data_IF_040341805384
#
_entry.id   IF_040341805384
#
_cell.length_a   1.000
_cell.length_b   1.000
_cell.length_c   1.000
_cell.angle_alpha   90.00
_cell.angle_beta   90.00
_cell.angle_gamma   90.00
#
_symmetry.space_group_name_H-M   'P 1'
#
loop_
_entity.id
_entity.type
_entity.pdbx_description
1 polymer ?
#
# COMPACT_ATOMS: atom_id res chain seq x y z
N UNK A 1 -24.22 12.28 15.88
CA UNK A 1 -22.93 12.30 16.00
C UNK A 1 -22.63 11.56 16.50
N UNK A 2 -22.72 10.68 17.64
CA UNK A 2 -22.42 10.00 18.67
C UNK A 2 -22.51 8.30 18.09
N UNK A 3 -23.42 8.27 17.36
CA UNK A 3 -23.69 7.32 16.56
C UNK A 3 -22.92 6.90 15.20
N UNK A 4 -22.35 7.95 14.85
CA UNK A 4 -21.26 8.31 13.43
C UNK A 4 -19.56 7.74 13.86
N UNK A 5 -19.23 8.27 14.98
CA UNK A 5 -17.63 8.79 15.41
C UNK A 5 -17.46 6.89 16.52
N UNK A 6 -18.49 6.51 16.71
CA UNK A 6 -18.50 4.50 16.80
C UNK A 6 -18.09 3.74 16.22
N UNK A 7 -18.69 3.95 15.01
CA UNK A 7 -18.34 3.26 14.29
C UNK A 7 -17.29 3.74 12.90
N UNK A 8 -16.01 3.18 12.77
CA UNK A 8 -15.14 3.63 12.30
C UNK A 8 -15.13 3.64 10.24
N UNK A 9 -16.53 2.80 10.11
CA UNK A 9 -17.39 3.05 8.92
C UNK A 9 -17.97 3.91 8.57
N UNK A 10 -19.07 4.39 9.27
CA UNK A 10 -20.04 5.68 9.26
C UNK A 10 -18.79 6.58 9.28
N UNK A 11 -17.79 7.14 10.17
CA UNK A 11 -16.89 8.17 9.88
C UNK A 11 -15.99 8.02 8.89
N UNK A 12 -15.66 7.41 8.32
CA UNK A 12 -15.43 7.04 6.61
C UNK A 12 -16.42 7.44 5.65
N UNK A 13 -17.47 6.91 5.83
CA UNK A 13 -18.49 7.81 4.76
C UNK A 13 -18.87 8.80 5.37
N UNK A 14 -18.98 9.37 6.60
CA UNK A 14 -19.16 11.07 7.14
C UNK A 14 -17.80 11.80 6.01
N UNK A 15 -16.48 11.31 6.35
CA UNK A 15 -15.34 11.65 5.44
C UNK A 15 -15.31 11.87 3.94
N UNK A 16 -16.02 11.17 3.62
CA UNK A 16 -16.65 10.59 1.94
C UNK A 16 -17.49 11.96 1.57
N UNK A 17 -18.38 11.94 2.15
CA UNK A 17 -19.68 12.97 2.00
C UNK A 17 -19.01 14.39 2.45
N UNK A 18 -18.05 13.94 3.02
CA UNK A 18 -18.06 16.23 3.41
C UNK A 18 -16.75 15.72 2.04
N UNK A 19 -16.01 15.30 1.30
CA UNK A 19 -15.17 15.52 -0.23
C UNK A 19 -16.28 15.75 -1.36
N UNK A 20 -17.34 15.06 -1.29
CA UNK A 20 -17.84 15.42 -2.42
C UNK A 20 -18.14 17.22 -2.49
N UNK A 21 -18.73 17.82 -1.73
CA UNK A 21 -18.61 19.02 -1.97
C UNK A 21 -17.59 19.91 -2.09
N UNK A 22 -16.49 19.50 -1.70
CA UNK A 22 -15.07 20.29 -2.19
C UNK A 22 -14.56 19.90 -3.18
N UNK A 23 -15.02 18.53 -4.04
CA UNK A 23 -14.90 18.21 -5.53
C UNK A 23 -15.23 19.03 -6.27
N UNK A 24 -16.95 19.48 -6.06
CA UNK A 24 -17.59 19.82 -6.71
C UNK A 24 -17.01 21.19 -6.74
N UNK A 25 -16.19 22.12 -5.72
CA UNK A 25 -16.19 23.54 -5.48
C UNK A 25 -14.63 23.94 -6.26
N UNK A 26 -14.04 22.86 -6.19
CA UNK A 26 -12.17 22.71 -6.75
C UNK A 26 -12.11 22.93 -8.05
N UNK A 27 -13.16 21.97 -8.87
CA UNK A 27 -13.68 21.60 -10.09
C UNK A 27 -15.01 22.20 -10.29
N UNK A 28 -14.99 23.60 -11.40
CA UNK A 28 -15.85 24.39 -11.37
C UNK A 28 -16.33 23.33 -13.05
N UNK A 29 -15.69 22.96 -14.00
CA UNK A 29 -16.11 21.41 -14.96
C UNK A 29 -16.04 20.89 -13.95
N UNK A 30 -16.58 20.19 -12.98
CA UNK A 30 -17.04 18.73 -12.56
C UNK A 30 -17.15 18.07 -14.21
N UNK A 31 -16.53 16.52 -14.20
CA UNK A 31 -16.40 15.46 -15.56
C UNK A 31 -15.31 15.98 -16.40
N UNK A 32 -14.75 16.99 -16.35
CA UNK A 32 -13.42 17.34 -17.19
C UNK A 32 -12.81 16.37 -17.11
N UNK A 33 -11.64 16.34 -17.86
CA UNK A 33 -10.30 14.96 -17.98
C UNK A 33 -9.51 15.95 -16.76
N UNK A 34 -9.55 16.78 -16.48
CA UNK A 34 -8.53 17.19 -15.48
C UNK A 34 -9.19 16.40 -14.33
N UNK A 35 -10.53 16.60 -13.64
CA UNK A 35 -11.07 16.26 -12.81
C UNK A 35 -10.68 14.85 -12.39
N UNK A 36 -10.66 13.97 -13.67
CA UNK A 36 -10.74 12.41 -13.50
C UNK A 36 -9.65 11.89 -13.28
N UNK A 37 -8.14 13.06 -13.68
CA UNK A 37 -6.63 13.28 -13.19
C UNK A 37 -6.64 13.30 -11.50
N UNK A 38 -6.86 14.43 -11.48
CA UNK A 38 -7.47 15.17 -9.87
C UNK A 38 -7.79 13.50 -9.03
N UNK A 39 -8.93 13.12 -9.64
CA UNK A 39 -9.69 12.13 -8.29
C UNK A 39 -8.67 10.76 -8.31
N UNK A 40 -8.17 10.28 -9.65
CA UNK A 40 -7.15 9.43 -10.10
C UNK A 40 -6.02 9.66 -8.91
N UNK A 41 -5.51 10.52 -8.90
CA UNK A 41 -4.09 11.03 -8.14
C UNK A 41 -4.26 10.71 -6.27
N UNK A 42 -5.70 11.24 -6.65
CA UNK A 42 -6.07 11.35 -5.02
C UNK A 42 -6.37 10.04 -4.44
N UNK A 43 -7.64 9.36 -4.80
CA UNK A 43 -7.27 7.60 -4.75
C UNK A 43 -6.23 7.09 -4.18
N UNK A 44 -4.90 7.38 -5.50
CA UNK A 44 -3.81 6.80 -5.57
C UNK A 44 -3.30 7.03 -4.22
N UNK A 45 -2.96 8.37 -3.87
CA UNK A 45 -2.37 8.69 -2.21
C UNK A 45 -3.36 8.30 -1.24
N UNK A 46 -4.15 8.25 -1.19
CA UNK A 46 -5.04 7.72 -0.02
C UNK A 46 -4.74 6.07 0.35
N UNK A 47 -4.34 5.55 -0.82
CA UNK A 47 -4.54 3.55 -1.09
C UNK A 47 -2.51 3.63 -0.76
N UNK A 48 -2.20 4.21 -1.29
CA UNK A 48 -0.61 4.48 -1.22
C UNK A 48 -0.20 4.99 0.64
N UNK A 49 -1.25 5.98 1.46
CA UNK A 49 -1.08 5.96 2.42
C UNK A 49 -1.07 4.73 3.36
N UNK A 50 -2.49 4.07 3.32
CA UNK A 50 -2.77 2.98 3.54
C UNK A 50 -2.10 1.62 3.20
N UNK A 51 -1.11 1.29 2.34
CA UNK A 51 -0.45 0.41 2.04
C UNK A 51 0.82 0.47 3.12
N UNK A 52 1.50 1.92 2.78
CA UNK A 52 2.81 2.35 3.70
C UNK A 52 2.90 2.28 5.14
N UNK A 53 1.34 3.05 5.43
CA UNK A 53 1.04 3.32 6.94
C UNK A 53 1.02 2.24 7.30
N UNK A 54 0.19 0.87 6.87
CA UNK A 54 0.10 -0.46 7.63
C UNK A 54 1.68 -1.29 7.60
N UNK A 55 2.23 -1.24 6.53
CA UNK A 55 3.60 -1.41 6.24
C UNK A 55 4.81 -0.89 7.46
N UNK A 56 4.84 0.33 8.00
CA UNK A 56 5.71 0.95 8.64
C UNK A 56 5.19 0.77 9.74
N UNK A 57 3.66 0.96 10.19
CA UNK A 57 3.23 0.33 11.68
C UNK A 57 3.55 -1.22 11.72
N UNK A 58 3.48 -2.56 10.73
CA UNK A 58 4.00 -3.78 11.27
C UNK A 58 5.72 -3.62 11.67
N UNK A 59 6.40 -2.82 11.07
CA UNK A 59 7.96 -3.00 11.12
C UNK A 59 8.47 -2.01 12.09
N UNK A 60 7.63 -0.76 12.49
CA UNK A 60 8.37 0.08 13.51
C UNK A 60 7.65 0.02 15.42
N UNK A 61 6.30 -0.77 15.28
CA UNK A 61 5.30 -1.12 16.24
C UNK A 61 4.82 -2.46 16.30
N UNK A 62 4.17 -2.98 15.41
CA UNK A 62 3.68 -4.40 15.78
C UNK A 62 4.76 -5.28 16.33
N UNK A 63 5.50 -5.83 15.13
CA UNK A 63 6.70 -6.79 15.04
C UNK A 63 7.54 -6.29 16.13
N UNK A 64 8.04 -5.31 16.74
CA UNK A 64 9.06 -5.34 17.55
C UNK A 64 8.47 -4.82 18.84
N UNK A 65 7.32 -4.77 19.13
CA UNK A 65 6.64 -4.67 20.54
C UNK A 65 5.80 -6.15 20.60
N UNK A 66 5.82 -7.01 20.31
CA UNK A 66 5.40 -8.48 20.25
C UNK A 66 5.90 -8.73 21.14
N UNK A 67 7.45 -8.98 21.21
CA UNK A 67 7.90 -10.54 22.29
C UNK A 67 8.09 -8.92 23.86
N UNK A 68 7.49 -7.82 23.75
CA UNK A 68 6.75 -7.34 25.05
C UNK A 68 5.55 -7.89 25.68
N UNK A 69 4.59 -8.45 24.78
CA UNK A 69 3.62 -9.41 25.83
C UNK A 69 3.69 -10.39 26.37
N UNK A 70 3.12 -10.61 27.31
CA UNK A 70 3.15 -11.69 27.97
C UNK A 70 3.14 -13.15 26.88
N UNK A 71 3.98 -13.76 27.65
CA UNK A 71 3.97 -15.13 26.18
C UNK A 71 2.54 -15.84 26.12
N UNK A 72 1.93 -16.07 27.03
CA UNK A 72 0.61 -16.49 26.18
C UNK A 72 -0.71 -15.44 25.81
N UNK A 73 0.15 -14.27 25.36
CA UNK A 73 -0.98 -13.30 24.90
C UNK A 73 -0.28 -13.27 23.58
N UNK A 74 0.88 -13.37 22.89
CA UNK A 74 1.50 -13.67 22.20
C UNK A 74 0.93 -13.96 20.56
N UNK A 75 0.55 -15.19 20.55
CA UNK A 75 0.10 -15.96 19.67
C UNK A 75 -1.77 -15.83 19.21
N UNK A 76 -1.95 -15.65 20.81
CA UNK A 76 -3.93 -15.03 20.37
C UNK A 76 -4.11 -13.62 20.10
N UNK A 77 -2.95 -13.11 20.13
CA UNK A 77 -3.09 -11.36 19.78
C UNK A 77 -2.95 -11.63 17.99
N UNK A 78 -1.47 -12.10 17.64
CA UNK A 78 -1.30 -12.61 16.56
C UNK A 78 -2.45 -13.17 15.58
N UNK A 79 -3.44 -14.01 16.03
CA UNK A 79 -4.22 -14.68 15.74
C UNK A 79 -5.52 -14.04 14.87
N UNK A 80 -5.92 -13.02 15.86
CA UNK A 80 -7.40 -12.02 16.49
C UNK A 80 -6.60 -10.42 15.27
N UNK A 81 -5.44 -9.93 14.87
CA UNK A 81 -4.83 -9.10 14.57
C UNK A 81 -4.28 -9.22 13.26
N UNK A 82 -3.74 -10.35 12.93
CA UNK A 82 -3.11 -10.58 12.20
C UNK A 82 -3.65 -11.00 10.58
N UNK A 83 -4.73 -11.73 10.59
CA UNK A 83 -5.62 -11.32 9.26
C UNK A 83 -6.04 -10.43 9.30
N UNK A 84 -6.48 -9.37 10.05
CA UNK A 84 -7.36 -8.07 9.88
C UNK A 84 -6.06 -7.37 8.93
N UNK A 85 -5.59 -6.87 9.82
CA UNK A 85 -3.80 -6.50 8.87
C UNK A 85 -3.87 -6.07 7.57
N UNK A 86 -3.41 -7.84 7.34
CA UNK A 86 -2.89 -8.51 5.99
C UNK A 86 -3.63 -8.38 5.38
N UNK A 87 -5.19 -8.63 5.75
CA UNK A 87 -6.53 -7.72 4.61
C UNK A 87 -6.34 -6.59 3.75
N UNK A 88 -5.90 -5.73 4.88
CA UNK A 88 -5.95 -4.41 4.57
C UNK A 88 -4.63 -4.27 3.24
N UNK A 89 -3.99 -4.86 3.99
CA UNK A 89 -2.56 -4.19 3.30
C UNK A 89 -2.59 -4.72 2.29
N UNK A 90 -2.45 -5.91 1.97
CA UNK A 90 -3.11 -6.75 0.61
C UNK A 90 -3.44 -5.77 -0.28
N UNK A 91 -5.19 -5.22 0.03
CA UNK A 91 -6.09 -4.63 -0.59
C UNK A 91 -5.66 -3.38 -1.07
N UNK A 92 -5.27 -2.76 0.03
CA UNK A 92 -4.67 -1.19 -0.22
C UNK A 92 -3.26 -1.13 -1.32
N UNK A 93 -2.33 -2.36 -1.22
CA UNK A 93 -1.58 -2.68 -2.41
C UNK A 93 -1.91 -2.66 -3.96
N UNK A 94 -2.99 -3.41 -4.05
CA UNK A 94 -3.79 -3.68 -5.12
C UNK A 94 -4.31 -2.31 -5.73
N UNK A 95 -5.02 -1.24 -4.57
CA UNK A 95 -5.91 0.12 -5.07
C UNK A 95 -5.15 0.67 -5.83
N UNK A 96 -3.07 0.39 -4.69
CA UNK A 96 -2.49 1.57 -5.22
C UNK A 96 -1.72 1.30 -6.20
N UNK A 97 -1.76 0.17 -6.74
CA UNK A 97 -0.91 -0.08 -8.03
C UNK A 97 -2.39 -0.16 -8.94
N UNK A 98 -3.52 -0.22 -8.96
CA UNK A 98 -4.60 -0.43 -10.02
C UNK A 98 -4.69 1.41 -10.42
N UNK A 99 -4.79 2.41 -9.10
CA UNK A 99 -4.64 4.03 -9.35
C UNK A 99 -3.82 4.30 -9.80
N UNK A 100 -2.97 3.75 -9.57
CA UNK A 100 -1.55 4.47 -9.90
C UNK A 100 -1.11 4.59 -11.22
N UNK A 101 -1.64 2.91 -12.07
CA UNK A 101 -1.98 2.67 -13.47
C UNK A 101 -2.25 3.52 -13.98
N UNK A 102 -3.68 3.37 -13.71
CA UNK A 102 -4.77 4.34 -13.98
C UNK A 102 -4.51 5.62 -14.23
N UNK A 103 -3.73 6.64 -13.45
CA UNK A 103 -3.13 7.79 -13.28
C UNK A 103 -2.07 8.03 -14.51
N UNK A 104 -0.88 6.77 -14.21
CA UNK A 104 -0.18 6.84 -15.50
C UNK A 104 -0.72 7.04 -16.50
N UNK A 105 -2.17 6.17 -17.28
CA UNK A 105 -3.08 6.08 -18.44
C UNK A 105 -3.19 7.49 -18.40
N UNK A 106 -4.39 8.55 -17.42
CA UNK A 106 -4.67 9.23 -17.80
C UNK A 106 -3.43 10.61 -17.81
N UNK A 107 -2.72 10.58 -17.67
CA UNK A 107 -1.22 11.30 -17.77
C UNK A 107 -0.52 11.15 -18.78
N UNK A 108 -0.67 10.41 -19.89
CA UNK A 108 -0.28 10.07 -20.95
C UNK A 108 1.28 9.42 -20.83
N UNK A 109 1.53 9.15 -19.65
CA UNK A 109 3.07 8.64 -19.60
C UNK A 109 3.42 7.07 -19.02
N UNK A 110 1.95 6.18 -19.34
CA UNK A 110 1.87 4.83 -18.79
C UNK A 110 3.21 3.73 -19.54
N UNK A 111 3.31 4.02 -20.66
CA UNK A 111 4.14 3.07 -22.11
C UNK A 111 5.83 3.46 -21.34
N UNK A 112 5.63 4.86 -21.39
CA UNK A 112 7.68 5.67 -20.67
C UNK A 112 7.90 5.19 -19.20
N UNK A 113 6.78 5.12 -18.45
CA UNK A 113 6.71 4.76 -17.22
C UNK A 113 7.21 3.45 -16.91
N UNK A 114 6.72 2.31 -17.62
CA UNK A 114 6.61 0.60 -17.59
C UNK A 114 8.26 0.60 -18.19
N UNK A 115 8.29 1.12 -19.43
CA UNK A 115 9.81 1.17 -20.38
C UNK A 115 10.89 1.66 -19.35
N UNK A 116 10.85 2.70 -18.34
CA UNK A 116 11.83 3.07 -17.74
C UNK A 116 12.49 4.23 -18.45
N UNK A 117 11.47 4.60 -19.63
CA UNK A 117 11.59 5.75 -20.57
C UNK A 117 12.37 5.04 -21.75
N UNK A 118 12.67 3.86 -21.84
CA UNK A 118 13.22 3.51 -22.79
C UNK A 118 12.95 3.53 -24.11
N UNK A 119 11.20 3.81 -24.15
CA UNK A 119 10.89 3.94 -25.43
C UNK A 119 11.03 5.16 -26.21
N UNK A 120 11.23 6.47 -25.16
CA UNK A 120 11.79 7.18 -25.26
C UNK A 120 13.31 8.19 -25.56
N UNK A 121 14.43 6.74 -25.10
CA UNK A 121 15.33 7.05 -24.87
C UNK A 121 16.19 7.33 -24.17
N UNK A 122 15.48 7.03 -23.17
CA UNK A 122 16.13 8.25 -21.76
C UNK A 122 15.59 9.54 -21.87
N UNK A 123 15.36 10.26 -22.90
CA UNK A 123 14.93 11.52 -22.78
C UNK A 123 14.59 12.48 -21.88
N UNK A 124 13.50 11.84 -21.11
CA UNK A 124 12.90 12.22 -19.71
C UNK A 124 13.11 11.83 -18.82
N UNK A 125 14.06 12.30 -18.11
CA UNK A 125 14.67 11.73 -16.56
C UNK A 125 13.29 11.28 -15.60
N UNK A 126 12.15 12.30 -15.57
CA UNK A 126 10.95 11.94 -15.24
C UNK A 126 10.30 10.55 -14.93
N UNK A 127 10.62 10.04 -16.51
CA UNK A 127 9.73 9.18 -16.75
C UNK A 127 10.58 7.23 -16.24
N UNK A 128 11.81 7.80 -16.29
CA UNK A 128 12.99 6.86 -15.27
C UNK A 128 12.16 7.01 -14.04
N UNK A 129 12.82 7.63 -13.44
CA UNK A 129 12.35 7.84 -11.89
C UNK A 129 11.04 7.58 -11.28
N UNK A 130 9.62 7.98 -12.06
CA UNK A 130 8.50 7.08 -12.09
C UNK A 130 8.26 5.90 -11.92
N UNK A 131 9.18 5.33 -13.54
CA UNK A 131 8.81 4.16 -13.75
C UNK A 131 9.85 3.23 -12.60
N UNK A 132 10.90 3.90 -12.17
CA UNK A 132 11.54 2.54 -11.04
C UNK A 132 10.62 2.54 -9.77
N UNK A 133 10.20 3.95 -9.58
CA UNK A 133 9.06 3.50 -8.61
C UNK A 133 8.24 2.54 -8.41
N UNK A 134 7.52 2.95 -9.79
CA UNK A 134 6.19 2.00 -9.90
C UNK A 134 6.89 0.44 -9.71
N UNK A 135 7.85 0.10 -10.20
CA UNK A 135 8.43 -1.17 -10.24
C UNK A 135 9.05 -1.71 -8.78
N UNK A 136 9.70 -0.83 -8.15
CA UNK A 136 9.58 -1.43 -6.77
C UNK A 136 8.57 -1.74 -6.36
N UNK A 137 7.09 -0.48 -6.33
CA UNK A 137 5.93 -0.79 -5.46
C UNK A 137 5.41 -1.91 -6.24
N UNK A 138 5.38 -2.43 -7.73
CA UNK A 138 4.35 -3.52 -7.66
C UNK A 138 5.77 -4.78 -7.48
N UNK A 139 6.73 -5.26 -7.04
CA UNK A 139 7.71 -6.53 -6.90
C UNK A 139 7.24 -6.03 -5.43
N UNK A 140 7.46 -5.06 -4.52
CA UNK A 140 6.63 -5.50 -3.14
C UNK A 140 5.38 -5.87 -3.10
N UNK A 141 4.23 -5.25 -4.03
CA UNK A 141 2.75 -6.10 -3.60
C UNK A 141 3.02 -7.44 -4.09
N UNK A 142 3.83 -8.13 -5.28
CA UNK A 142 3.95 -9.49 -5.75
C UNK A 142 4.50 -9.82 -4.18
N UNK A 143 5.49 -9.54 -3.69
CA UNK A 143 6.16 -10.37 -2.77
C UNK A 143 5.10 -10.33 -1.47
N UNK A 144 4.44 -9.55 -1.59
CA UNK A 144 3.24 -9.44 -0.18
C UNK A 144 1.88 -10.53 -0.45
N UNK A 145 1.56 -11.01 -2.03
CA UNK A 145 0.70 -11.68 -2.02
C UNK A 145 1.88 -13.20 -2.26
N UNK A 146 2.75 -13.33 -2.82
CA UNK A 146 3.29 -14.72 -3.10
C UNK A 146 3.79 -15.26 -2.15
N UNK A 147 4.17 -14.01 -0.90
CA UNK A 147 5.23 -14.46 0.38
C UNK A 147 5.47 -14.16 1.18
N UNK A 148 4.76 -12.70 1.95
CA UNK A 148 4.32 -12.84 2.86
C UNK A 148 2.91 -13.24 3.27
N UNK A 149 1.60 -13.40 2.41
CA UNK A 149 0.58 -13.64 2.80
C UNK A 149 0.58 -15.12 3.29
N UNK A 150 0.88 -16.09 2.35
CA UNK A 150 1.58 -17.82 2.94
C UNK A 150 2.00 -17.89 3.65
N UNK A 151 3.34 -17.40 3.60
CA UNK A 151 3.84 -17.47 5.12
C UNK A 151 3.10 -16.96 6.21
N UNK A 152 2.23 -16.36 6.72
CA UNK A 152 1.72 -15.83 7.51
C UNK A 152 0.38 -16.65 8.02
N UNK A 153 -0.09 -17.25 6.53
CA UNK A 153 -1.32 -17.91 7.15
C UNK A 153 -0.34 -19.64 7.83
N UNK A 154 0.46 -19.82 7.37
CA UNK A 154 1.02 -20.91 7.92
C UNK A 154 1.48 -20.65 9.76
N UNK A 155 2.27 -18.99 9.31
CA UNK A 155 2.95 -19.23 10.75
C UNK A 155 1.17 -19.03 12.09
N UNK A 156 0.49 -18.28 11.75
CA UNK A 156 -0.76 -18.48 12.48
C UNK A 156 -1.65 -19.89 12.79
N UNK A 157 -1.16 -20.72 12.15
CA UNK A 157 -1.71 -22.39 12.34
C UNK A 157 -2.85 -22.46 11.25
N UNK A 158 -2.91 -21.71 10.39
CA UNK A 158 -4.83 -21.43 9.32
C UNK A 158 -4.48 -23.11 8.83
N UNK A 159 -3.08 -23.81 8.78
CA UNK A 159 -2.77 -24.77 7.64
C UNK A 159 -2.78 -26.02 8.20
N UNK A 160 -2.91 -26.01 9.59
CA UNK A 160 -2.40 -27.24 10.16
C UNK A 160 -0.92 -27.91 10.02
N UNK A 161 0.16 -27.03 9.68
CA UNK A 161 1.49 -26.97 9.51
C UNK A 161 2.05 -27.49 11.08
N UNK A 162 3.24 -28.48 11.06
CA UNK A 162 3.63 -28.70 12.39
C UNK A 162 3.91 -27.25 12.78
N UNK A 163 4.92 -27.37 14.59
CA UNK A 163 5.09 -26.59 15.50
C UNK A 163 6.82 -25.83 14.14
N UNK A 164 7.53 -26.54 14.11
CA UNK A 164 8.26 -26.16 13.52
C UNK A 164 8.34 -25.26 11.89
N UNK A 165 7.53 -26.14 11.28
CA UNK A 165 7.09 -25.06 9.76
C UNK A 165 6.50 -24.13 9.85
N UNK A 166 5.83 -23.33 11.18
CA UNK A 166 5.19 -22.58 11.54
C UNK A 166 6.15 -21.50 12.12
N UNK A 167 6.96 -21.89 12.48
CA UNK A 167 7.96 -21.11 12.99
C UNK A 167 8.87 -20.72 12.19
N UNK A 168 9.44 -21.69 10.89
CA UNK A 168 10.14 -21.16 9.57
C UNK A 168 9.36 -20.30 8.92
N UNK A 169 7.85 -20.46 8.83
CA UNK A 169 6.84 -19.01 8.13
C UNK A 169 6.62 -18.39 8.82
N UNK A 170 6.64 -18.20 10.11
CA UNK A 170 7.15 -16.71 10.84
C UNK A 170 8.44 -15.84 10.61
N UNK A 171 9.37 -16.51 10.30
CA UNK A 171 10.82 -16.12 10.14
C UNK A 171 10.89 -15.68 8.96
N UNK A 172 10.03 -16.44 7.59
CA UNK A 172 10.31 -15.70 6.49
C UNK A 172 9.67 -14.65 5.87
N UNK A 173 7.49 -14.83 6.90
CA UNK A 173 7.41 -13.62 6.82
C UNK A 173 7.84 -12.08 7.43
N UNK A 174 8.58 -12.43 8.30
CA UNK A 174 9.44 -11.17 9.03
C UNK A 174 10.57 -10.38 7.88
N UNK A 175 11.11 -11.72 7.18
CA UNK A 175 12.03 -10.67 5.84
C UNK A 175 11.50 -10.05 4.92
N UNK A 176 10.14 -11.15 4.61
CA UNK A 176 9.63 -10.89 3.37
C UNK A 176 9.13 -9.24 3.52
N UNK A 177 8.48 -9.13 4.67
CA UNK A 177 8.01 -7.76 5.33
C UNK A 177 9.22 -6.50 5.46
N UNK A 178 10.12 -6.99 6.18
CA UNK A 178 11.22 -5.81 6.33
C UNK A 178 11.95 -5.92 4.69
N UNK A 179 12.19 -6.46 3.76
CA UNK A 179 12.51 -6.74 2.23
C UNK A 179 11.25 -5.09 2.09
N UNK A 180 10.31 -5.23 2.36
CA UNK A 180 8.46 -4.58 1.33
C UNK A 180 9.31 -2.98 2.24
N UNK A 181 9.19 -3.08 3.45
CA UNK A 181 9.96 -1.77 4.17
C UNK A 181 10.76 -1.09 4.17
N UNK A 182 12.40 -1.72 3.76
CA UNK A 182 13.48 -1.12 3.52
C UNK A 182 13.07 -0.52 1.58
N UNK A 183 12.17 -1.48 0.81
CA UNK A 183 12.35 -0.88 -0.82
C UNK A 183 10.74 0.23 -0.48
N UNK A 184 10.00 0.20 0.42
CA UNK A 184 8.87 1.49 0.61
C UNK A 184 10.07 2.77 0.93
N UNK A 185 11.16 3.01 0.97
CA UNK A 185 11.83 4.58 1.32
C UNK A 185 12.33 4.87 -0.31
N UNK A 186 13.04 4.28 -1.11
CA UNK A 186 13.45 4.26 -1.93
C UNK A 186 12.13 4.48 -3.21
N UNK A 187 11.42 3.77 -2.99
CA UNK A 187 10.05 3.57 -3.83
C UNK A 187 9.69 4.96 -3.65
N UNK A 188 9.52 5.46 -2.14
CA UNK A 188 8.47 6.72 -2.13
C UNK A 188 9.58 7.86 -2.87
N UNK A 189 10.69 7.73 -2.27
CA UNK A 189 11.76 9.09 -2.30
C UNK A 189 11.46 8.94 -4.06
N UNK A 190 12.02 8.23 -4.92
CA UNK A 190 11.52 8.45 -7.06
C UNK A 190 10.27 8.84 -6.68
N UNK A 191 8.92 8.68 -6.16
CA UNK A 191 7.63 9.12 -6.26
C UNK A 191 7.52 10.44 -5.84
N UNK A 192 7.85 10.93 -4.96
CA UNK A 192 8.38 12.33 -4.86
C UNK A 192 9.26 13.12 -5.50
N UNK A 193 10.28 12.17 -5.95
CA UNK A 193 11.14 13.43 -6.81
C UNK A 193 10.73 13.39 -8.08
N UNK A 194 9.61 12.54 -8.57
CA UNK A 194 9.48 12.34 -10.14
C UNK A 194 8.14 13.61 -10.07
N UNK A 195 7.90 13.80 -8.94
CA UNK A 195 6.90 15.14 -8.79
C UNK A 195 7.02 16.49 -9.04
N UNK A 196 8.62 16.23 -8.08
CA UNK A 196 9.08 17.78 -7.82
C UNK A 196 10.00 18.25 -8.10
N UNK A 197 10.87 17.47 -9.09
CA UNK A 197 11.82 17.85 -8.83
C UNK A 197 12.39 17.38 -10.65
N UNK A 198 11.14 16.94 -11.39
CA UNK A 198 10.91 17.52 -13.25
C UNK A 198 9.31 17.39 -13.03
#
# INVERSE_FOLDING_TARGET
MDAILKSPVRSALLGLLLVVPLLLFVTPEAWSGEFWRFVARWLHVVAGILLVGLLWFANLLQLPLMPRLPEDARAPFARTFGPALLLWLRWSGLATAATGLLLAWLMGYLPQALTLGAIEGFAVPRHSAIGLGMWIALAMIANLWLFIWPQHRIALGLTGASPERRLAAARQALYATRINFAASLPMLFLMVSAQNLF
#
